data_IF_367817778907
#
_entry.id   IF_367817778907
#
_cell.length_a   1.000
_cell.length_b   1.000
_cell.length_c   1.000
_cell.angle_alpha   90.00
_cell.angle_beta   90.00
_cell.angle_gamma   90.00
#
_symmetry.space_group_name_H-M   'P 1'
#
loop_
_entity.id
_entity.type
_entity.pdbx_description
1 polymer ?
#
# COMPACT_ATOMS: atom_id res chain seq x y z
N UNK A 1 -18.13 18.93 -8.35
CA UNK A 1 -18.23 17.67 -8.47
C UNK A 1 -18.81 17.27 -6.96
N UNK A 2 -20.39 16.87 -7.56
CA UNK A 2 -20.40 15.86 -6.08
C UNK A 2 -19.84 14.43 -6.11
N UNK A 3 -19.13 14.33 -4.98
CA UNK A 3 -19.09 13.01 -4.88
C UNK A 3 -20.17 12.33 -4.43
N UNK A 4 -20.25 11.13 -5.13
CA UNK A 4 -21.68 10.64 -4.49
C UNK A 4 -21.44 9.97 -3.51
N UNK A 5 -22.33 10.54 -2.52
CA UNK A 5 -22.22 10.76 -0.89
C UNK A 5 -22.73 8.85 -1.02
N UNK A 6 -22.44 8.06 -1.61
CA UNK A 6 -23.03 6.22 -1.49
C UNK A 6 -22.14 5.67 -1.84
N UNK A 7 -20.55 5.83 -1.53
CA UNK A 7 -19.52 4.46 -2.29
C UNK A 7 -18.92 4.01 -1.39
N UNK A 8 -19.78 3.84 -0.25
CA UNK A 8 -19.59 3.18 1.07
C UNK A 8 -20.95 3.14 1.83
N UNK A 9 -21.84 2.61 1.33
CA UNK A 9 -23.01 2.50 2.34
C UNK A 9 -22.21 0.88 2.78
N UNK A 10 -22.25 1.08 4.63
CA UNK A 10 -21.60 -0.08 4.92
C UNK A 10 -21.14 -1.35 4.76
N UNK A 11 -19.42 -1.21 4.29
CA UNK A 11 -19.51 -3.17 4.11
C UNK A 11 -18.92 -3.30 5.07
N UNK A 12 -19.83 -4.29 5.55
CA UNK A 12 -18.98 -5.35 6.73
C UNK A 12 -17.75 -5.99 5.49
N UNK A 13 -16.77 -6.41 6.08
CA UNK A 13 -15.56 -6.88 5.15
C UNK A 13 -16.08 -7.93 5.38
N UNK A 14 -16.12 -8.91 4.52
CA UNK A 14 -16.31 -10.43 3.65
C UNK A 14 -16.01 -10.93 5.29
N UNK A 15 -16.49 -12.14 5.63
CA UNK A 15 -16.41 -13.21 7.13
C UNK A 15 -15.10 -13.71 5.81
N UNK A 16 -13.77 -14.15 6.59
CA UNK A 16 -12.55 -14.48 6.23
C UNK A 16 -12.85 -16.24 5.92
N UNK A 17 -13.58 -16.52 4.64
CA UNK A 17 -13.36 -17.96 4.14
C UNK A 17 -11.82 -18.47 4.58
N UNK A 18 -12.22 -19.51 5.54
CA UNK A 18 -11.32 -19.65 5.52
C UNK A 18 -9.94 -20.51 4.64
N UNK A 19 -8.74 -20.15 4.47
CA UNK A 19 -7.60 -20.32 3.70
C UNK A 19 -6.60 -19.97 2.92
N UNK A 20 -7.38 -18.56 2.63
CA UNK A 20 -6.39 -17.04 1.91
C UNK A 20 -5.31 -16.81 3.30
N UNK A 21 -4.17 -17.08 2.79
CA UNK A 21 -3.15 -16.47 3.81
C UNK A 21 -3.17 -14.66 3.71
N UNK A 22 -2.84 -14.30 5.46
CA UNK A 22 -2.54 -13.35 5.33
C UNK A 22 -1.94 -12.54 4.69
N UNK A 23 -0.80 -12.81 4.09
CA UNK A 23 0.56 -12.47 3.27
C UNK A 23 0.02 -12.36 2.05
N UNK A 24 -1.37 -13.09 1.37
CA UNK A 24 -2.03 -12.45 0.18
C UNK A 24 -0.47 -13.60 -0.88
N UNK A 25 -0.80 -12.90 -1.90
CA UNK A 25 0.65 -13.29 -2.93
C UNK A 25 2.12 -13.23 -2.75
N UNK A 26 2.00 -12.55 -1.46
CA UNK A 26 3.45 -12.63 -0.63
C UNK A 26 3.35 -13.47 0.19
N UNK A 27 3.00 -14.67 0.52
CA UNK A 27 2.66 -15.44 1.32
C UNK A 27 4.48 -16.62 1.19
N UNK A 28 5.19 -16.66 1.53
CA UNK A 28 5.56 -17.47 1.34
C UNK A 28 5.77 -19.06 1.06
N UNK A 29 4.69 -19.15 1.88
CA UNK A 29 4.31 -20.94 1.69
C UNK A 29 2.76 -20.82 0.49
N UNK A 30 2.55 -19.38 0.04
CA UNK A 30 1.66 -20.29 -0.92
C UNK A 30 1.46 -20.75 -1.97
N UNK A 31 0.78 -21.75 -2.64
CA UNK A 31 0.57 -23.14 -2.72
C UNK A 31 1.43 -22.54 -4.34
N UNK A 32 0.96 -22.00 -4.88
CA UNK A 32 1.40 -21.25 -5.93
C UNK A 32 2.73 -20.04 -6.34
N UNK A 33 3.57 -20.67 -5.23
CA UNK A 33 4.52 -19.59 -5.05
C UNK A 33 5.62 -19.22 -5.60
N UNK A 34 6.31 -20.77 -6.69
CA UNK A 34 6.98 -21.22 -7.56
C UNK A 34 6.55 -20.05 -9.03
N UNK A 35 5.34 -19.62 -9.20
CA UNK A 35 4.36 -19.64 -10.47
C UNK A 35 4.45 -18.03 -10.13
N UNK A 36 4.34 -17.74 -9.13
CA UNK A 36 4.48 -16.09 -8.48
C UNK A 36 5.88 -15.41 -8.74
N UNK A 37 6.71 -16.18 -7.92
CA UNK A 37 7.96 -16.31 -8.02
C UNK A 37 8.82 -15.81 -9.84
N UNK A 38 8.56 -17.07 -10.60
CA UNK A 38 9.08 -16.74 -12.15
C UNK A 38 8.41 -15.77 -12.64
N UNK A 39 6.54 -15.42 -12.38
CA UNK A 39 6.06 -14.20 -13.24
C UNK A 39 6.58 -12.98 -12.72
N UNK A 40 6.98 -13.29 -11.40
CA UNK A 40 7.54 -11.72 -10.66
C UNK A 40 8.99 -11.48 -11.43
N UNK A 41 9.40 -12.21 -11.87
CA UNK A 41 10.81 -12.44 -12.24
C UNK A 41 10.83 -11.68 -13.52
N UNK A 42 10.03 -12.20 -14.42
CA UNK A 42 10.06 -11.66 -15.98
C UNK A 42 9.25 -10.22 -15.93
N UNK A 43 8.45 -10.20 -14.78
CA UNK A 43 7.87 -8.93 -14.99
C UNK A 43 9.11 -7.67 -14.77
N UNK A 44 9.84 -7.91 -13.65
CA UNK A 44 10.92 -7.22 -12.98
C UNK A 44 12.06 -6.98 -14.05
N UNK A 45 12.30 -8.13 -15.41
CA UNK A 45 13.19 -7.74 -16.39
C UNK A 45 12.56 -6.71 -17.57
N UNK A 46 10.91 -6.44 -17.62
CA UNK A 46 10.32 -5.79 -18.58
C UNK A 46 9.64 -4.52 -17.99
N UNK A 47 9.48 -4.18 -16.90
CA UNK A 47 8.92 -3.16 -16.15
C UNK A 47 9.62 -2.45 -15.87
N UNK A 48 10.16 -1.48 -16.27
CA UNK A 48 10.62 0.11 -15.60
C UNK A 48 9.93 1.08 -15.01
N UNK A 49 10.19 1.70 -13.84
CA UNK A 49 9.38 2.63 -13.53
C UNK A 49 10.44 4.05 -12.99
N UNK A 50 9.47 4.97 -13.33
CA UNK A 50 10.47 6.13 -13.01
C UNK A 50 9.19 7.46 -12.81
N UNK A 51 10.16 8.55 -12.04
CA UNK A 51 9.04 9.88 -11.90
C UNK A 51 8.99 10.59 -12.96
N UNK A 52 8.06 11.12 -13.48
CA UNK A 52 8.03 11.69 -14.21
C UNK A 52 6.73 13.48 -13.55
N UNK A 53 8.00 14.19 -13.20
CA UNK A 53 7.20 15.51 -12.01
C UNK A 53 7.19 14.84 -10.86
N UNK A 54 5.43 14.47 -10.58
CA UNK A 54 4.80 14.06 -9.06
C UNK A 54 4.15 12.72 -9.60
N UNK A 55 4.55 11.82 -10.58
CA UNK A 55 3.63 10.80 -10.93
C UNK A 55 4.48 9.88 -11.36
N UNK A 56 4.36 8.48 -11.08
CA UNK A 56 4.98 7.26 -11.79
C UNK A 56 4.23 6.93 -12.82
N UNK A 57 5.52 7.04 -13.82
CA UNK A 57 5.22 6.97 -15.51
C UNK A 57 6.37 4.79 -15.58
N UNK A 58 5.20 4.60 -15.98
CA UNK A 58 5.78 2.89 -16.10
C UNK A 58 6.00 2.17 -17.84
N UNK A 59 7.28 2.32 -18.19
CA UNK A 59 7.28 1.82 -19.40
C UNK A 59 7.38 -0.05 -19.15
N UNK A 60 7.07 -0.55 -20.52
CA UNK A 60 7.17 -2.08 -20.95
C UNK A 60 7.62 -2.49 -21.85
N UNK A 61 8.83 -3.16 -21.46
CA UNK A 61 9.86 -3.59 -22.84
C UNK A 61 10.05 -5.32 -23.34
N UNK A 62 8.39 -5.94 -22.73
CA UNK A 62 8.69 -7.31 -23.18
C UNK A 62 8.36 -7.36 -24.59
N UNK A 63 8.56 -8.74 -24.76
CA UNK A 63 7.80 -9.41 -26.47
C UNK A 63 6.63 -9.73 -25.95
N UNK A 64 6.06 -10.26 -26.85
CA UNK A 64 4.84 -11.09 -27.09
C UNK A 64 4.90 -12.21 -26.44
N UNK A 65 5.97 -12.92 -26.62
CA UNK A 65 6.46 -14.14 -25.93
C UNK A 65 6.62 -14.13 -24.47
N UNK A 66 7.28 -13.05 -24.38
CA UNK A 66 7.36 -12.50 -22.84
C UNK A 66 5.83 -12.21 -21.95
N UNK A 67 4.80 -11.85 -22.46
CA UNK A 67 3.70 -12.22 -22.36
C UNK A 67 2.76 -13.24 -21.97
N UNK A 68 2.84 -13.42 -22.98
CA UNK A 68 2.18 -15.08 -23.60
C UNK A 68 2.81 -15.63 -22.35
N UNK A 69 3.93 -15.98 -21.75
CA UNK A 69 4.79 -16.74 -20.95
C UNK A 69 4.07 -16.13 -19.30
N UNK A 70 4.13 -14.98 -18.93
CA UNK A 70 3.76 -14.61 -17.66
C UNK A 70 2.35 -14.96 -17.65
N UNK A 71 1.34 -14.97 -18.88
CA UNK A 71 -0.03 -14.92 -18.61
C UNK A 71 -0.38 -16.40 -18.17
N UNK A 72 0.42 -17.60 -19.12
CA UNK A 72 0.63 -18.97 -18.69
C UNK A 72 0.70 -19.31 -17.36
N UNK A 73 1.92 -18.72 -16.88
CA UNK A 73 2.23 -18.92 -15.35
C UNK A 73 1.25 -18.83 -14.28
N UNK A 74 0.84 -17.35 -14.86
CA UNK A 74 -1.03 -16.94 -14.01
C UNK A 74 -1.48 -18.01 -13.92
N UNK A 75 -1.69 -18.57 -15.06
CA UNK A 75 -3.46 -19.38 -15.47
C UNK A 75 -2.87 -20.91 -14.60
N UNK A 76 -1.33 -21.20 -14.28
CA UNK A 76 -1.02 -22.81 -13.81
C UNK A 76 -1.16 -21.78 -12.55
N UNK A 77 -1.04 -20.91 -11.75
CA UNK A 77 -1.13 -20.41 -10.39
C UNK A 77 -3.16 -20.62 -10.01
N UNK A 78 -3.56 -19.80 -10.72
CA UNK A 78 -5.18 -19.81 -10.33
C UNK A 78 -5.27 -20.94 -10.73
N UNK A 79 -5.46 -22.15 -11.53
CA UNK A 79 -5.53 -23.48 -10.83
C UNK A 79 -5.25 -24.23 -10.47
N UNK A 80 -3.92 -23.88 -9.80
CA UNK A 80 -3.78 -23.99 -8.43
C UNK A 80 -4.55 -23.90 -7.26
N UNK A 81 -5.15 -22.36 -7.13
CA UNK A 81 -5.82 -21.89 -6.42
C UNK A 81 -7.09 -20.62 -6.76
N UNK A 82 -8.07 -21.41 -7.46
CA UNK A 82 -9.08 -20.88 -7.98
C UNK A 82 -9.67 -20.03 -7.63
N UNK A 83 -9.91 -20.06 -6.11
CA UNK A 83 -10.21 -19.23 -5.15
C UNK A 83 -9.87 -18.23 -4.47
N UNK A 84 -8.16 -18.03 -5.10
CA UNK A 84 -7.47 -17.26 -4.86
C UNK A 84 -7.89 -15.53 -5.98
N UNK A 85 -8.70 -14.65 -5.25
CA UNK A 85 -9.24 -13.29 -6.20
C UNK A 85 -7.56 -12.81 -6.40
N UNK A 86 -6.73 -12.55 -5.42
CA UNK A 86 -5.80 -11.76 -5.64
C UNK A 86 -4.87 -12.12 -7.02
N UNK A 87 -4.86 -13.59 -7.44
CA UNK A 87 -4.39 -13.59 -8.50
C UNK A 87 -4.83 -13.28 -10.11
N UNK A 88 -6.23 -13.64 -9.95
CA UNK A 88 -6.57 -13.01 -11.01
C UNK A 88 -6.43 -11.44 -10.92
N UNK A 89 -6.84 -11.15 -10.10
CA UNK A 89 -5.93 -9.32 -9.81
C UNK A 89 -4.78 -9.07 -10.77
N UNK A 90 -3.95 -9.91 -10.19
CA UNK A 90 -2.13 -9.45 -10.63
C UNK A 90 -2.42 -9.87 -12.19
N UNK A 91 -2.83 -11.42 -12.30
CA UNK A 91 -3.40 -11.28 -14.06
C UNK A 91 -3.90 -10.22 -14.59
N UNK A 92 -4.92 -9.50 -14.49
CA UNK A 92 -5.59 -8.40 -15.43
C UNK A 92 -4.49 -7.47 -15.05
N UNK A 93 -3.78 -7.24 -14.17
CA UNK A 93 -2.40 -6.13 -13.85
C UNK A 93 -1.72 -6.84 -15.70
N UNK A 94 -1.16 -7.31 -15.15
CA UNK A 94 -0.10 -7.74 -16.49
C UNK A 94 -0.77 -8.06 -17.40
N UNK A 95 -1.96 -8.32 -17.63
CA UNK A 95 -2.65 -7.95 -19.23
C UNK A 95 -3.45 -6.79 -19.38
N UNK A 96 -3.46 -5.60 -18.28
CA UNK A 96 -3.68 -3.96 -18.80
C UNK A 96 -1.40 -3.77 -19.14
N UNK A 97 -1.19 -4.20 -18.60
CA UNK A 97 -0.02 -3.50 -18.84
C UNK A 97 0.90 -3.78 -20.17
N UNK A 98 0.34 -5.33 -20.97
CA UNK A 98 0.94 -5.63 -22.16
C UNK A 98 -0.46 -5.53 -22.79
N UNK A 99 -1.01 -4.67 -22.80
CA UNK A 99 -2.20 -3.99 -24.29
C UNK A 99 -3.60 -4.67 -23.98
N UNK A 100 -3.56 -5.68 -23.29
CA UNK A 100 -4.92 -6.64 -23.66
C UNK A 100 -5.92 -5.90 -22.71
N UNK A 101 -6.20 -4.80 -22.89
CA UNK A 101 -7.31 -4.37 -22.13
C UNK A 101 -8.24 -4.91 -21.90
N UNK A 102 -9.21 -5.37 -22.74
CA UNK A 102 -10.70 -6.13 -23.10
C UNK A 102 -10.41 -7.10 -22.29
N UNK A 103 -9.11 -7.91 -21.91
CA UNK A 103 -9.13 -9.40 -21.08
C UNK A 103 -8.48 -9.15 -19.94
N UNK A 104 -8.04 -7.94 -19.79
CA UNK A 104 -8.02 -7.34 -18.33
C UNK A 104 -9.32 -6.98 -17.39
N UNK A 105 -10.16 -6.02 -18.14
CA UNK A 105 -11.26 -6.28 -17.91
C UNK A 105 -12.72 -7.44 -17.56
N UNK A 106 -11.91 -8.21 -18.28
CA UNK A 106 -13.18 -9.33 -18.50
C UNK A 106 -12.19 -9.63 -16.93
N UNK A 107 -11.70 -10.17 -17.11
CA UNK A 107 -10.24 -10.86 -15.88
C UNK A 107 -10.78 -10.03 -14.54
N UNK A 108 -11.39 -8.46 -14.73
CA UNK A 108 -11.71 -7.68 -13.07
C UNK A 108 -13.18 -8.09 -13.34
N UNK A 109 -13.89 -8.29 -13.39
CA UNK A 109 -15.52 -8.43 -13.74
C UNK A 109 -15.74 -10.07 -13.15
N UNK A 110 -14.79 -11.22 -13.54
CA UNK A 110 -14.66 -12.48 -12.95
C UNK A 110 -14.57 -12.01 -11.91
N UNK A 111 -13.38 -11.34 -11.20
CA UNK A 111 -13.02 -11.02 -10.10
C UNK A 111 -14.66 -10.48 -8.90
N UNK A 112 -15.06 -9.75 -9.23
CA UNK A 112 -16.22 -9.22 -8.98
C UNK A 112 -17.65 -9.65 -8.98
N UNK A 113 -17.79 -10.87 -9.77
CA UNK A 113 -18.45 -11.33 -9.82
C UNK A 113 -18.41 -12.49 -8.53
N UNK A 114 -17.25 -13.28 -8.56
CA UNK A 114 -17.11 -14.45 -7.19
C UNK A 114 -16.79 -13.38 -6.00
N UNK A 115 -16.23 -12.41 -6.07
CA UNK A 115 -15.68 -11.57 -4.75
C UNK A 115 -16.07 -9.73 -4.88
N UNK A 116 -17.68 -9.96 -5.00
CA UNK A 116 -18.42 -8.32 -5.42
C UNK A 116 -17.02 -6.80 -4.24
N UNK A 117 -17.34 -7.67 -3.25
CA UNK A 117 -16.30 -6.45 -1.99
C UNK A 117 -14.84 -6.43 -2.20
N UNK A 118 -14.36 -6.89 -3.12
CA UNK A 118 -12.69 -7.31 -3.92
C UNK A 118 -12.03 -5.62 -4.10
N UNK A 119 -11.69 -4.72 -3.10
CA UNK A 119 -11.26 -3.78 -3.27
C UNK A 119 -10.36 -3.49 -4.17
N UNK A 120 -9.43 -3.91 -4.51
CA UNK A 120 -8.63 -3.54 -5.39
C UNK A 120 -9.51 -3.58 -7.60
N UNK A 121 -9.82 -4.73 -7.55
CA UNK A 121 -10.68 -4.78 -8.44
C UNK A 121 -12.09 -3.61 -8.99
N UNK A 122 -12.66 -3.48 -7.81
CA UNK A 122 -13.86 -2.64 -7.49
C UNK A 122 -13.68 -1.11 -8.05
N UNK A 123 -12.13 -0.84 -6.95
CA UNK A 123 -11.69 0.46 -7.28
C UNK A 123 -11.03 0.76 -8.76
N UNK A 124 -10.72 0.06 -9.49
CA UNK A 124 -10.17 -0.57 -10.77
C UNK A 124 -10.97 -0.34 -11.79
N UNK A 125 -12.55 -1.13 -11.52
CA UNK A 125 -13.11 -1.00 -12.54
C UNK A 125 -13.75 0.18 -12.58
N UNK A 126 -13.93 0.95 -11.27
CA UNK A 126 -14.79 2.18 -11.00
C UNK A 126 -13.96 3.50 -11.70
N UNK A 127 -12.91 3.15 -11.40
CA UNK A 127 -11.54 4.48 -12.27
C UNK A 127 -10.82 4.03 -12.89
N UNK A 128 -10.98 3.48 -13.75
CA UNK A 128 -10.03 2.87 -14.83
C UNK A 128 -9.17 3.57 -15.38
N UNK A 129 -9.33 4.72 -15.19
CA UNK A 129 -8.19 5.52 -16.35
C UNK A 129 -7.32 6.01 -15.40
N UNK A 130 -7.51 6.34 -13.72
CA UNK A 130 -6.67 7.07 -12.87
C UNK A 130 -6.45 6.48 -11.60
N UNK A 131 -6.82 4.83 -11.73
CA UNK A 131 -6.29 3.94 -10.50
C UNK A 131 -5.24 3.30 -11.12
N UNK A 132 -4.10 3.41 -10.59
CA UNK A 132 -3.04 2.70 -11.05
C UNK A 132 -2.83 1.40 -9.87
N UNK A 133 -2.22 0.00 -11.32
CA UNK A 133 -2.15 -1.04 -11.03
C UNK A 133 -0.90 -1.34 -10.48
N UNK A 134 -0.51 -2.24 -9.58
CA UNK A 134 1.45 -2.80 -8.74
C UNK A 134 2.15 -2.50 -9.65
N UNK A 135 2.53 -2.14 -11.06
CA UNK A 135 3.23 -2.12 -11.72
C UNK A 135 3.83 -0.86 -12.03
N UNK A 136 2.71 -0.18 -11.68
CA UNK A 136 3.71 1.60 -11.63
C UNK A 136 3.75 1.50 -10.62
N UNK A 137 4.25 1.05 -9.49
CA UNK A 137 5.07 1.21 -8.37
C UNK A 137 6.23 0.12 -8.07
N UNK A 138 7.20 0.73 -7.53
CA UNK A 138 8.84 0.12 -7.30
C UNK A 138 8.65 -1.03 -6.84
N UNK A 139 9.04 -1.93 -7.09
CA UNK A 139 10.22 -3.42 -6.76
C UNK A 139 10.13 -3.10 -5.21
N UNK A 140 9.79 -3.71 -4.41
CA UNK A 140 10.34 -3.87 -2.96
C UNK A 140 10.02 -5.33 -2.05
N UNK A 141 10.91 -5.65 -1.76
CA UNK A 141 10.96 -6.42 -0.47
C UNK A 141 12.20 -6.59 0.82
N UNK A 142 11.89 -7.28 1.79
CA UNK A 142 12.83 -7.03 2.78
C UNK A 142 14.48 -7.42 2.51
N UNK A 143 14.62 -7.89 1.03
CA UNK A 143 16.46 -8.20 0.45
C UNK A 143 17.02 -7.02 0.27
N UNK A 144 16.07 -5.59 -0.38
CA UNK A 144 16.39 -4.62 -0.55
C UNK A 144 17.43 -3.57 0.08
N UNK A 145 18.50 -2.89 -0.08
CA UNK A 145 19.25 -2.69 1.05
C UNK A 145 19.30 -0.62 0.12
N UNK A 146 18.91 -0.35 -1.13
CA UNK A 146 19.03 0.71 -1.40
C UNK A 146 17.54 0.94 -1.87
N UNK A 147 17.27 2.66 -1.42
CA UNK A 147 16.20 3.09 -2.03
C UNK A 147 15.77 2.54 -3.86
N UNK A 148 15.16 2.16 -4.00
CA UNK A 148 14.16 2.51 -5.96
C UNK A 148 14.50 4.30 -6.27
N UNK A 149 15.05 4.63 -7.13
CA UNK A 149 15.19 6.30 -7.10
C UNK A 149 13.76 6.83 -7.05
N UNK A 150 12.37 6.46 -7.19
CA UNK A 150 10.84 6.78 -7.41
C UNK A 150 11.05 6.81 -6.17
N UNK A 151 11.22 5.80 -4.65
CA UNK A 151 10.98 5.89 -3.21
C UNK A 151 11.74 6.78 -2.70
N UNK A 152 13.14 7.19 -3.52
CA UNK A 152 13.91 8.22 -2.36
C UNK A 152 13.69 9.73 -3.01
N UNK A 153 13.26 9.97 -4.27
CA UNK A 153 12.58 10.95 -4.66
C UNK A 153 11.38 11.52 -4.08
N UNK A 154 10.39 10.60 -3.60
CA UNK A 154 9.45 10.92 -2.94
C UNK A 154 9.78 10.98 -1.21
N UNK A 155 10.68 10.49 -0.83
CA UNK A 155 11.33 10.23 0.25
C UNK A 155 11.94 12.02 0.81
N UNK A 156 12.48 12.66 -0.30
CA UNK A 156 12.86 14.01 -0.57
C UNK A 156 12.08 14.88 -0.83
N UNK A 157 10.50 14.51 -0.95
CA UNK A 157 9.40 15.54 -1.36
C UNK A 157 8.61 14.99 0.07
N UNK A 158 8.82 14.64 1.26
CA UNK A 158 8.36 14.45 2.39
C UNK A 158 7.57 13.55 2.42
N UNK A 159 7.44 12.57 1.18
CA UNK A 159 5.95 11.62 1.28
C UNK A 159 6.79 10.30 1.72
N UNK A 160 6.64 10.05 2.83
CA UNK A 160 6.85 9.08 3.87
C UNK A 160 6.07 7.39 3.53
N UNK A 161 4.77 8.28 3.17
CA UNK A 161 3.63 6.80 3.18
C UNK A 161 3.64 6.61 1.69
N UNK A 162 4.03 5.58 1.17
CA UNK A 162 4.67 5.17 -0.55
C UNK A 162 4.00 3.40 -0.64
N UNK A 163 3.57 3.63 -2.24
CA UNK A 163 3.36 2.46 -2.51
C UNK A 163 4.24 2.05 -3.19
N UNK A 164 4.54 0.12 -3.26
CA UNK A 164 5.73 -0.22 -3.16
C UNK A 164 4.92 -1.76 -3.92
N UNK A 165 5.33 -2.36 -4.94
CA UNK A 165 5.01 -3.51 -5.58
C UNK A 165 5.98 -4.55 -4.75
N UNK A 166 5.29 -5.69 -3.97
CA UNK A 166 6.18 -6.94 -3.33
C UNK A 166 5.63 -7.73 -4.53
N UNK A 167 5.99 -8.56 -5.11
CA UNK A 167 6.24 -9.60 -6.30
C UNK A 167 4.93 -9.11 -7.09
N UNK A 168 3.88 -9.47 -6.99
CA UNK A 168 2.27 -9.26 -8.15
C UNK A 168 1.46 -8.51 -7.59
N UNK A 169 2.16 -7.49 -6.21
CA UNK A 169 0.87 -7.22 -5.69
C UNK A 169 1.20 -5.83 -5.26
N UNK A 170 -0.09 -4.60 -4.45
CA UNK A 170 0.29 -3.78 -4.03
C UNK A 170 0.63 -3.86 -2.64
N UNK A 171 1.74 -3.07 -2.15
CA UNK A 171 1.98 -3.00 -0.37
C UNK A 171 2.54 -1.56 -0.23
N UNK A 172 2.62 -1.31 1.26
CA UNK A 172 2.94 0.01 1.38
C UNK A 172 4.08 0.24 2.11
N UNK A 173 5.14 1.09 2.05
CA UNK A 173 6.26 1.23 2.97
C UNK A 173 6.30 2.79 3.18
N UNK A 174 6.75 2.85 4.23
CA UNK A 174 6.65 4.07 5.37
C UNK A 174 8.46 3.97 5.53
N UNK A 175 8.48 4.77 4.43
CA UNK A 175 10.40 5.69 4.09
C UNK A 175 10.40 6.97 5.06
N UNK A 176 11.36 6.80 6.05
CA UNK A 176 12.16 7.94 6.71
C UNK A 176 13.28 7.69 6.96
N UNK A 177 13.26 9.13 6.41
CA UNK A 177 14.97 9.56 6.38
C UNK A 177 15.19 9.59 8.23
N UNK A 178 16.74 8.80 8.02
CA UNK A 178 17.16 8.98 9.57
C UNK A 178 18.65 9.28 9.63
N UNK A 179 19.11 10.28 10.74
CA UNK A 179 20.55 10.29 11.25
C UNK A 179 20.85 9.40 12.47
N UNK A 180 21.69 8.53 12.84
CA UNK A 180 21.63 7.53 14.07
C UNK A 180 22.58 6.34 13.52
N UNK A 181 23.02 5.65 14.52
CA UNK A 181 23.22 4.80 14.48
C UNK A 181 23.46 3.17 13.36
N UNK A 182 24.08 2.69 13.12
CA UNK A 182 23.35 1.49 12.52
C UNK A 182 22.19 0.43 13.27
N UNK A 183 20.82 0.57 12.61
CA UNK A 183 19.94 -0.03 13.19
C UNK A 183 20.84 -1.49 12.53
N UNK A 184 20.15 -2.35 13.35
CA UNK A 184 20.70 -4.12 13.20
C UNK A 184 19.44 -5.00 13.67
N UNK A 185 19.29 -6.18 13.01
CA UNK A 185 18.29 -7.04 13.09
C UNK A 185 17.64 -6.73 14.78
N UNK A 186 17.81 -6.78 15.82
CA UNK A 186 17.55 -6.70 17.07
C UNK A 186 16.72 -5.58 16.57
N UNK A 187 16.66 -4.42 16.27
CA UNK A 187 16.04 -2.72 16.49
C UNK A 187 14.63 -3.25 16.36
N UNK A 188 13.73 -3.17 17.29
CA UNK A 188 12.28 -3.76 17.34
C UNK A 188 11.49 -2.18 16.86
N UNK A 189 10.25 -2.46 16.20
CA UNK A 189 9.54 -1.38 15.57
C UNK A 189 8.58 -1.73 15.60
N UNK A 190 7.36 -0.88 16.16
CA UNK A 190 6.34 -0.70 16.54
C UNK A 190 5.50 0.83 15.31
N UNK A 191 4.51 0.41 14.76
CA UNK A 191 3.64 1.53 14.48
C UNK A 191 2.36 1.54 15.07
N UNK A 192 2.59 3.13 15.42
CA UNK A 192 0.67 3.28 15.54
C UNK A 192 0.08 4.63 14.70
N UNK A 193 -0.99 4.32 14.60
CA UNK A 193 -1.94 5.08 13.33
C UNK A 193 -2.86 6.25 14.28
N UNK A 194 -3.24 7.15 13.98
CA UNK A 194 -4.03 7.94 15.27
C UNK A 194 -4.85 8.71 14.06
N UNK A 195 -5.91 9.03 14.36
CA UNK A 195 -7.22 9.93 13.51
C UNK A 195 -7.25 10.60 14.44
N UNK A 196 -6.34 12.09 14.09
CA UNK A 196 -7.26 13.25 15.03
C UNK A 196 -7.83 14.01 15.09
N UNK A 197 -9.26 14.31 15.68
CA UNK A 197 -10.12 15.65 15.40
C UNK A 197 -9.72 16.75 15.87
N UNK A 198 -9.34 17.31 15.29
CA UNK A 198 -8.41 18.85 15.13
C UNK A 198 -10.11 19.81 14.76
N UNK A 199 -9.45 21.16 15.49
CA UNK A 199 -10.90 22.46 15.08
C UNK A 199 -10.82 22.48 13.44
N UNK A 200 -10.02 22.08 12.64
CA UNK A 200 -9.50 22.00 11.53
C UNK A 200 -9.93 21.20 10.33
N UNK A 201 -10.28 20.46 10.89
CA UNK A 201 -10.68 18.55 10.50
C UNK A 201 -9.65 17.73 10.59
N UNK A 202 -10.20 16.38 10.34
CA UNK A 202 -9.49 15.18 10.50
C UNK A 202 -8.18 15.35 10.15
N UNK A 203 -6.99 14.91 11.14
CA UNK A 203 -5.53 14.72 10.93
C UNK A 203 -5.09 13.52 11.03
N UNK A 204 -4.67 12.82 10.29
CA UNK A 204 -3.83 11.27 10.27
C UNK A 204 -2.79 11.54 10.61
N UNK A 205 -2.16 11.26 12.17
CA UNK A 205 -1.23 10.99 12.07
C UNK A 205 -0.36 9.36 12.68
N UNK A 206 0.80 9.51 12.31
CA UNK A 206 1.61 8.20 12.43
C UNK A 206 2.75 7.89 14.01
N UNK A 207 2.65 6.98 14.35
CA UNK A 207 3.67 7.17 15.41
C UNK A 207 5.09 5.84 14.91
N UNK A 208 6.31 6.07 14.77
CA UNK A 208 7.07 5.10 14.39
C UNK A 208 7.97 4.74 15.43
N UNK A 209 7.65 3.49 16.75
CA UNK A 209 8.38 3.51 17.66
C UNK A 209 9.57 2.61 17.90
N UNK A 210 10.91 2.94 17.57
CA UNK A 210 12.44 2.32 17.44
C UNK A 210 12.83 1.77 18.64
N UNK A 211 12.93 0.57 19.12
CA UNK A 211 13.35 -0.22 20.55
C UNK A 211 14.35 -0.83 19.86
N UNK A 212 16.07 -0.10 20.56
CA UNK A 212 17.03 -0.93 19.93
C UNK A 212 17.69 -1.13 21.42
N UNK A 213 18.63 -2.08 21.25
CA UNK A 213 18.83 -3.46 21.93
C UNK A 213 19.91 -2.22 23.42
N UNK A 214 20.40 -1.74 22.81
CA UNK A 214 21.08 -0.48 24.12
C UNK A 214 20.75 0.99 23.52
N UNK A 215 20.14 1.68 24.17
CA UNK A 215 19.56 3.15 24.61
C UNK A 215 17.94 3.34 25.07
N UNK A 216 17.48 4.70 25.05
CA UNK A 216 16.57 4.80 25.68
C UNK A 216 15.48 4.62 23.84
N UNK A 217 14.03 4.12 24.37
CA UNK A 217 13.27 3.98 22.60
C UNK A 217 12.78 5.16 21.96
N UNK A 218 12.69 5.34 20.72
CA UNK A 218 13.00 6.76 20.40
C UNK A 218 11.28 6.75 19.69
N UNK A 219 10.85 7.77 19.46
CA UNK A 219 9.29 7.77 18.58
C UNK A 219 9.38 8.89 17.55
N UNK A 220 9.04 8.51 16.19
CA UNK A 220 9.27 9.45 15.40
C UNK A 220 7.47 9.83 14.89
N UNK A 221 7.47 11.26 14.83
CA UNK A 221 5.94 11.15 14.84
C UNK A 221 5.88 11.69 13.13
N UNK A 222 5.30 11.40 12.55
CA UNK A 222 4.53 11.99 11.47
C UNK A 222 3.45 12.35 11.09
N UNK A 223 2.74 12.66 9.70
CA UNK A 223 1.43 13.02 9.46
C UNK A 223 1.03 12.60 8.31
N UNK A 224 0.07 12.12 7.82
CA UNK A 224 -0.87 11.91 6.72
C UNK A 224 -1.77 12.95 6.23
N UNK A 225 -1.37 13.48 4.72
CA UNK A 225 -2.56 14.54 4.43
C UNK A 225 -3.71 13.84 4.07
N UNK A 226 -4.78 13.64 4.44
CA UNK A 226 -6.02 12.84 4.00
C UNK A 226 -6.98 13.98 3.67
N UNK A 227 -6.58 15.09 2.69
CA UNK A 227 -7.54 15.86 1.68
C UNK A 227 -8.37 15.14 1.31
N UNK A 228 -9.43 16.02 0.55
CA UNK A 228 -10.44 15.80 -0.51
C UNK A 228 -10.26 15.26 -1.58
N UNK A 229 -9.93 13.83 -2.34
CA UNK A 229 -9.32 13.46 -3.22
C UNK A 229 -10.07 14.23 -4.68
N UNK A 230 -9.50 15.07 -4.98
CA UNK A 230 -9.33 15.76 -6.65
C UNK A 230 -8.83 14.75 -7.86
N UNK A 231 -8.47 13.42 -7.50
CA UNK A 231 -8.49 12.59 -8.29
C UNK A 231 -8.65 11.29 -7.82
N UNK A 232 -9.08 10.17 -8.48
CA UNK A 232 -8.30 8.98 -7.91
C UNK A 232 -7.30 8.34 -7.98
N UNK A 233 -6.60 8.52 -7.16
CA UNK A 233 -4.73 7.78 -7.22
C UNK A 233 -4.79 7.48 -6.06
N UNK A 234 -4.17 6.23 -6.21
CA UNK A 234 -3.28 5.32 -5.21
C UNK A 234 -2.90 6.08 -3.98
N UNK A 235 -2.00 7.08 -4.43
CA UNK A 235 -1.37 7.72 -3.81
C UNK A 235 -1.73 8.90 -2.86
N UNK A 236 -2.98 9.20 -3.28
CA UNK A 236 -3.62 10.60 -2.50
C UNK A 236 -3.39 9.94 -0.81
N UNK A 237 -3.66 10.44 0.46
CA UNK A 237 -3.27 10.21 1.51
C UNK A 237 -4.82 9.23 2.00
N UNK A 238 -6.15 9.98 1.43
CA UNK A 238 -7.19 8.90 1.60
C UNK A 238 -7.48 8.15 1.20
N UNK A 239 -7.04 7.52 -0.17
CA UNK A 239 -6.79 6.16 -0.86
C UNK A 239 -5.81 5.27 -0.14
N UNK A 240 -4.58 5.99 0.54
CA UNK A 240 -3.40 5.19 1.09
C UNK A 240 -4.24 4.98 2.31
N UNK A 241 -5.11 5.13 3.22
CA UNK A 241 -5.56 4.89 4.14
C UNK A 241 -6.58 3.73 4.26
N UNK A 242 -7.64 4.13 2.88
CA UNK A 242 -8.06 2.79 2.55
C UNK A 242 -7.34 1.70 2.09
N UNK A 243 -6.32 1.54 1.04
CA UNK A 243 -5.31 0.30 1.06
C UNK A 243 -4.97 -0.30 2.48
N UNK A 244 -4.31 0.72 3.18
CA UNK A 244 -3.60 0.47 4.37
C UNK A 244 -4.58 -0.33 5.53
N UNK A 245 -6.08 -0.44 5.28
CA UNK A 245 -7.62 -1.32 5.99
C UNK A 245 -7.29 -2.53 5.58
N UNK A 246 -6.81 -2.57 4.30
CA UNK A 246 -6.94 -4.12 3.64
C UNK A 246 -5.80 -4.67 3.14
N UNK A 247 -4.84 -3.83 3.61
CA UNK A 247 -2.84 -4.60 3.30
C UNK A 247 -2.69 -4.63 4.58
N UNK A 248 -2.13 -6.74 4.35
CA UNK A 248 -2.29 -7.44 4.91
C UNK A 248 -0.83 -6.94 5.88
N UNK A 249 0.09 -6.39 5.43
CA UNK A 249 1.85 -6.06 6.12
C UNK A 249 1.66 -4.30 5.07
N UNK A 250 3.08 -3.78 5.87
CA UNK A 250 3.58 -2.49 5.70
C UNK A 250 5.24 -2.69 5.39
N UNK A 251 6.13 -2.27 5.08
CA UNK A 251 7.28 -2.12 5.05
C UNK A 251 7.74 -0.75 5.83
N UNK A 252 8.68 -0.90 6.76
CA UNK A 252 9.29 0.04 7.91
C UNK A 252 11.07 -0.06 7.16
N UNK A 253 11.11 1.55 6.61
CA UNK A 253 12.18 1.62 6.03
C UNK A 253 12.81 2.63 6.22
N UNK A 254 14.24 2.60 7.28
CA UNK A 254 14.85 3.66 7.61
C UNK A 254 16.12 4.10 6.80
N UNK A 255 16.25 5.22 6.33
CA UNK A 255 16.83 5.17 4.81
C UNK A 255 18.13 6.04 5.52
N UNK A 256 19.33 5.92 5.18
CA UNK A 256 20.23 7.14 5.10
C UNK A 256 20.98 7.38 3.11
N UNK A 257 21.12 8.83 2.91
CA UNK A 257 21.51 8.91 2.06
C UNK A 257 21.30 7.73 0.82
N UNK A 258 20.33 7.23 0.77
CA UNK A 258 19.17 6.29 -0.43
C UNK A 258 19.73 4.60 0.07
N UNK A 259 20.64 4.32 1.33
CA UNK A 259 20.47 2.96 1.75
C UNK A 259 19.60 2.84 2.51
N UNK A 260 19.42 2.15 2.99
CA UNK A 260 18.03 0.83 3.89
C UNK A 260 18.96 0.53 4.96
N UNK A 261 19.21 1.50 5.85
CA UNK A 261 19.42 0.98 7.16
C UNK A 261 18.84 0.00 7.75
N UNK A 262 17.56 0.12 7.80
CA UNK A 262 16.88 -0.89 8.04
C UNK A 262 15.56 -0.79 6.71
N UNK A 263 15.29 -2.69 6.73
CA UNK A 263 13.87 -2.74 5.58
C UNK A 263 13.07 -4.19 6.60
N UNK A 264 12.18 -3.92 6.96
CA UNK A 264 11.70 -4.52 7.93
C UNK A 264 10.32 -4.74 7.68
N UNK A 265 9.60 -6.17 7.02
CA UNK A 265 8.09 -6.08 6.64
C UNK A 265 7.44 -6.26 8.30
N UNK A 266 6.47 -5.57 8.10
CA UNK A 266 5.94 -5.45 9.72
C UNK A 266 4.55 -5.83 9.35
N UNK A 267 3.51 -7.22 10.03
CA UNK A 267 2.35 -7.76 9.77
C UNK A 267 1.72 -7.51 11.28
N UNK A 268 0.94 -6.24 11.01
CA UNK A 268 -0.04 -5.52 11.99
C UNK A 268 -0.69 -6.63 12.76
N UNK A 269 -0.84 -6.32 14.41
CA UNK A 269 -1.86 -7.46 15.11
C UNK A 269 -3.07 -7.04 15.22
N UNK A 270 -4.34 -7.85 15.50
CA UNK A 270 -5.63 -7.61 15.35
C UNK A 270 -6.40 -6.43 15.72
N UNK A 271 -5.22 -5.63 17.08
CA UNK A 271 -5.82 -4.13 17.57
C UNK A 271 -5.92 -2.99 16.34
N UNK A 272 -4.11 -2.99 15.71
CA UNK A 272 -3.42 -2.41 14.75
C UNK A 272 -4.54 -2.53 13.50
N UNK A 273 -5.22 -3.34 13.35
CA UNK A 273 -5.92 -3.83 12.14
C UNK A 273 -7.07 -2.90 12.23
N UNK A 274 -7.79 -3.41 13.52
CA UNK A 274 -9.51 -2.71 13.80
C UNK A 274 -9.27 -1.30 13.69
N UNK A 275 -8.18 -0.91 14.12
CA UNK A 275 -8.46 0.51 14.74
C UNK A 275 -7.74 1.22 13.08
N UNK A 276 -7.34 0.46 12.20
CA UNK A 276 -7.24 1.46 10.91
C UNK A 276 -8.35 0.94 9.84
N UNK A 277 -9.14 -0.23 10.49
CA UNK A 277 -10.25 -0.09 9.53
C UNK A 277 -11.24 0.51 10.32
N UNK A 278 -11.43 1.05 11.46
CA UNK A 278 -11.99 1.52 12.00
C UNK A 278 -11.86 3.33 11.53
N UNK A 279 -10.26 4.12 11.55
CA UNK A 279 -10.05 5.05 10.74
C UNK A 279 -10.61 5.45 9.59
N UNK A 280 -10.30 4.12 8.56
CA UNK A 280 -10.65 3.98 7.14
C UNK A 280 -12.39 4.29 6.91
N UNK A 281 -13.08 3.40 7.78
CA UNK A 281 -14.85 3.60 8.06
C UNK A 281 -15.00 5.01 8.36
N UNK A 282 -14.39 5.10 9.28
CA UNK A 282 -14.51 7.04 9.85
C UNK A 282 -14.68 8.22 8.51
N UNK A 283 -13.49 7.62 8.03
CA UNK A 283 -12.97 8.84 6.86
C UNK A 283 -14.43 8.67 5.60
N UNK A 284 -14.63 7.50 5.41
CA UNK A 284 -15.52 6.80 3.95
C UNK A 284 -16.81 7.28 4.47
N UNK A 285 -17.17 7.96 5.92
CA UNK A 285 -18.20 8.28 6.26
C UNK A 285 -18.37 9.55 6.62
N UNK A 286 -17.68 10.74 6.93
CA UNK A 286 -17.74 11.83 7.29
C UNK A 286 -16.99 12.71 5.80
N UNK A 287 -18.31 13.90 5.88
CA UNK A 287 -17.76 14.61 4.48
C UNK A 287 -16.85 15.86 5.31
N UNK A 288 -16.03 15.65 6.33
CA UNK A 288 -15.03 16.38 6.85
C UNK A 288 -13.70 16.21 6.52
N UNK A 289 -13.29 16.81 5.21
CA UNK A 289 -11.87 17.04 4.77
C UNK A 289 -10.97 17.92 5.57
N UNK A 290 -9.80 17.51 5.91
CA UNK A 290 -9.26 18.53 6.39
C UNK A 290 -8.87 19.75 5.04
N UNK A 291 -9.40 20.68 4.84
CA UNK A 291 -8.65 21.83 3.37
C UNK A 291 -6.83 21.91 3.71
N UNK A 292 -6.63 21.44 2.75
CA UNK A 292 -5.16 22.18 2.50
C UNK A 292 -4.39 23.31 3.16
N UNK A 293 -4.85 23.87 2.56
CA UNK A 293 -4.16 25.67 3.83
C UNK A 293 -4.58 25.35 4.83
N UNK A 294 -5.70 23.93 5.67
CA UNK A 294 -5.51 24.34 6.98
C UNK A 294 -4.60 23.15 7.90
N UNK A 295 -3.93 22.20 6.80
CA UNK A 295 -3.21 21.22 7.04
C UNK A 295 -1.92 21.55 8.68
N UNK A 296 -1.05 22.68 8.21
CA UNK A 296 -0.05 22.73 9.21
C UNK A 296 -1.23 23.72 10.61
N UNK A 297 -2.18 24.46 10.35
CA UNK A 297 -2.84 24.68 11.82
C UNK A 297 -3.45 23.34 12.67
N UNK A 298 -3.81 22.08 11.69
CA UNK A 298 -4.19 20.72 12.37
C UNK A 298 -3.00 20.25 13.01
N UNK A 299 -2.15 20.15 12.49
CA UNK A 299 -0.63 19.46 12.70
C UNK A 299 -0.26 20.20 13.87
N UNK A 300 -0.06 21.59 13.88
CA UNK A 300 0.49 22.52 14.98
C UNK A 300 -0.33 22.02 16.36
N UNK A 301 -1.47 22.24 16.29
CA UNK A 301 -3.18 21.58 16.92
C UNK A 301 -2.65 20.51 17.57
N UNK A 302 -2.85 19.46 16.60
CA UNK A 302 -2.26 18.02 17.36
C UNK A 302 -1.02 18.09 18.01
N UNK A 303 -0.32 18.47 17.65
CA UNK A 303 1.15 18.46 18.41
C UNK A 303 1.46 19.36 19.84
N UNK A 304 0.68 20.01 19.94
CA UNK A 304 0.03 20.76 21.23
C UNK A 304 -0.78 20.00 22.78
N UNK A 305 -1.37 19.69 21.80
CA UNK A 305 -2.64 18.83 22.40
C UNK A 305 -3.06 17.22 22.47
N UNK A 306 -1.94 16.46 21.80
CA UNK A 306 -2.07 14.95 21.64
C UNK A 306 -1.34 14.78 23.03
N UNK A 307 -1.94 13.54 23.27
CA UNK A 307 -1.16 13.32 24.40
C UNK A 307 -0.72 11.79 24.26
N UNK A 308 0.34 11.58 24.28
CA UNK A 308 1.33 10.66 23.79
C UNK A 308 1.15 9.28 24.68
N UNK A 309 1.04 9.50 25.85
CA UNK A 309 0.26 8.13 26.62
C UNK A 309 -0.63 7.72 26.08
N UNK A 310 -1.33 8.11 24.91
CA UNK A 310 -2.76 7.15 24.87
C UNK A 310 -1.89 6.31 23.49
N UNK A 311 -1.06 6.59 22.88
CA UNK A 311 -0.16 5.37 22.29
C UNK A 311 -0.18 4.21 22.87
N UNK A 312 -0.87 3.35 21.85
CA UNK A 312 -0.79 2.06 22.43
C UNK A 312 -0.37 0.76 21.60
N UNK A 313 0.84 0.34 21.45
CA UNK A 313 1.47 -0.18 20.56
C UNK A 313 1.40 -2.00 20.57
N UNK A 314 1.32 -2.40 19.27
CA UNK A 314 1.47 -3.45 19.24
C UNK A 314 3.11 -4.45 19.47
#
# INVERSE_FOLDING_TARGET
>A
MKIPGNLFGGQQPASPSDKTSILRLADPAHPAREQLKQAAGIVDQCVQIELLGERTAMSVSASAGDAEKVISILDDAVTMCPEDMDLLVAKACILYAFGQFKSAEETLDLVLVKSPGHFEANTWKNHWETWTNALRYPKWNEGESRLHPVMAAHLSHNQRVQIVRDGLQKALAIVTGVQGPPFDSRTQIKVEWVLSKTPYGPLMAYYVKLIEPVGEPSVMEAFLPIFRPTLFSPMEGYFLVQQLAYTPYWYVVLASDGAASLNRKIIPGEKSVQNIRGIASQLASTDSYLPQQQFQSAMQWHMNNFDMDRLVYE
#
